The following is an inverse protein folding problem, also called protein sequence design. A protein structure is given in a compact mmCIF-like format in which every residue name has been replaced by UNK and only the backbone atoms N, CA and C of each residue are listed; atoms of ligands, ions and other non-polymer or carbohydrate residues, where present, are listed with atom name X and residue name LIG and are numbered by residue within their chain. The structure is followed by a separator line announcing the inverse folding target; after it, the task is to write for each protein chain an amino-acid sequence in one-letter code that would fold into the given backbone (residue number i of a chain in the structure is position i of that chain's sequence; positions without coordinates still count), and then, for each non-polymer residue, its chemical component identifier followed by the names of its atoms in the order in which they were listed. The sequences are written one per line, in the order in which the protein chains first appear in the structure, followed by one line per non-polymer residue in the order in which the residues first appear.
data_IF_948879441539
#
_entry.id   IF_948879441539
#
_cell.length_a   1.000
_cell.length_b   1.000
_cell.length_c   1.000
_cell.angle_alpha   90.00
_cell.angle_beta   90.00
_cell.angle_gamma   90.00
#
_symmetry.space_group_name_H-M   'P 1'
#
loop_
_entity.id
_entity.type
_entity.pdbx_description
1 polymer ?
#
# COMPACT_ATOMS: atom_id res chain seq x y z
N UNK A 1 17.43 11.85 2.18
CA UNK A 1 18.38 11.72 2.88
C UNK A 1 19.68 10.76 2.63
N UNK A 2 20.53 10.42 3.89
CA UNK A 2 21.99 10.48 3.06
C UNK A 2 21.52 8.59 3.37
N UNK A 3 21.96 7.89 2.30
CA UNK A 3 21.77 6.58 2.11
C UNK A 3 22.67 6.08 3.21
N UNK A 4 21.87 4.94 3.60
CA UNK A 4 22.05 4.49 5.00
C UNK A 4 21.58 3.16 5.23
N UNK A 5 22.07 2.50 6.40
CA UNK A 5 20.85 0.99 6.68
C UNK A 5 20.11 1.49 7.78
N UNK A 6 19.11 0.70 7.03
CA UNK A 6 17.73 0.76 7.79
C UNK A 6 17.15 -0.45 7.44
N UNK A 7 17.27 -1.06 8.94
CA UNK A 7 16.57 -2.17 8.99
C UNK A 7 15.35 -2.67 10.24
N UNK A 8 14.26 -3.18 9.52
CA UNK A 8 13.14 -3.89 10.47
C UNK A 8 12.32 -4.71 10.76
N UNK A 9 12.28 -5.42 11.85
CA UNK A 9 12.00 -6.38 11.95
C UNK A 9 11.26 -6.36 12.76
N UNK A 10 10.07 -7.51 12.99
CA UNK A 10 9.29 -7.62 14.00
C UNK A 10 8.01 -7.20 14.18
N UNK A 11 8.00 -5.97 13.57
CA UNK A 11 6.78 -4.74 13.42
C UNK A 11 5.62 -4.95 13.03
N UNK A 12 4.57 -4.61 13.55
CA UNK A 12 3.46 -4.40 12.87
C UNK A 12 2.76 -3.15 12.75
N UNK A 13 2.95 -1.89 12.09
CA UNK A 13 2.51 -0.74 11.64
C UNK A 13 0.26 -1.05 11.79
N UNK A 14 0.35 0.11 12.46
CA UNK A 14 -1.52 0.51 11.89
C UNK A 14 -1.89 1.77 12.62
N UNK A 15 -3.15 2.04 11.99
CA UNK A 15 -3.49 3.40 12.03
C UNK A 15 -5.36 2.91 12.88
N UNK A 16 -5.30 3.97 13.49
CA UNK A 16 -6.74 3.83 14.53
C UNK A 16 -7.99 4.37 13.30
N UNK A 17 -9.38 4.34 13.67
CA UNK A 17 -10.16 4.93 13.07
C UNK A 17 -9.90 6.57 13.36
N UNK A 18 -10.34 7.13 11.88
CA UNK A 18 -10.24 8.86 11.91
C UNK A 18 -8.79 8.76 11.06
N UNK A 19 -7.92 8.31 10.96
CA UNK A 19 -6.80 8.41 10.32
C UNK A 19 -7.10 8.57 8.30
N UNK A 20 -7.78 8.80 8.07
CA UNK A 20 -8.31 8.87 6.67
C UNK A 20 -7.44 9.48 5.97
N UNK A 21 -6.25 10.41 6.16
CA UNK A 21 -5.06 10.72 5.44
C UNK A 21 -3.98 10.12 5.49
N UNK A 22 -3.93 9.19 6.34
CA UNK A 22 -2.96 8.76 6.95
C UNK A 22 -2.13 8.07 5.92
N UNK A 23 -0.50 7.96 5.39
CA UNK A 23 0.37 6.77 5.32
C UNK A 23 1.25 6.37 5.81
N UNK A 24 0.57 5.03 6.37
CA UNK A 24 0.85 4.56 7.66
C UNK A 24 2.49 4.39 7.71
N UNK A 25 2.76 4.45 6.36
CA UNK A 25 4.83 3.62 6.19
C UNK A 25 4.77 4.09 5.38
N UNK A 26 6.19 5.71 4.76
CA UNK A 26 6.40 6.49 4.23
C UNK A 26 8.15 5.64 4.03
N UNK A 27 8.42 5.14 2.99
CA UNK A 27 9.85 4.59 2.83
C UNK A 27 10.49 5.66 1.67
N UNK A 28 11.66 5.89 2.27
CA UNK A 28 12.43 7.15 1.67
C UNK A 28 13.45 6.92 1.68
N UNK A 29 14.25 5.80 2.38
CA UNK A 29 15.82 5.45 2.64
C UNK A 29 16.14 4.52 1.26
N UNK A 30 17.55 4.55 1.49
CA UNK A 30 18.53 3.76 0.32
C UNK A 30 19.56 3.18 0.43
N UNK A 31 20.27 2.02 -0.36
CA UNK A 31 21.23 1.08 0.02
C UNK A 31 22.60 2.12 0.37
N UNK A 32 23.30 1.87 0.69
CA UNK A 32 24.67 3.03 1.07
C UNK A 32 25.30 1.90 -0.12
N UNK A 33 26.57 2.60 -1.43
CA UNK A 33 26.76 3.09 -2.19
C UNK A 33 27.81 1.72 -2.45
N UNK A 34 27.37 0.58 -3.04
CA UNK A 34 28.38 -1.16 -3.18
C UNK A 34 27.25 -1.89 -2.10
N UNK A 35 26.31 -1.66 -1.47
CA UNK A 35 26.07 -2.38 -0.62
C UNK A 35 24.48 -2.69 -1.02
N UNK A 36 23.77 -3.52 -0.47
CA UNK A 36 22.27 -4.28 -1.37
C UNK A 36 21.44 -4.63 -0.48
N UNK A 37 20.56 -4.19 -0.29
CA UNK A 37 19.87 -4.71 0.98
C UNK A 37 19.86 -4.37 2.41
N UNK A 38 21.01 -3.24 2.21
CA UNK A 38 20.86 -2.18 4.26
C UNK A 38 19.66 -1.34 4.03
N UNK A 39 18.47 -1.41 3.66
CA UNK A 39 17.35 -0.44 3.44
C UNK A 39 16.40 -1.79 3.60
N UNK A 40 15.96 -2.26 4.29
CA UNK A 40 15.23 -3.60 4.34
C UNK A 40 14.27 -3.60 5.72
N UNK A 41 12.56 -4.95 5.19
CA UNK A 41 12.30 -5.04 6.00
C UNK A 41 11.96 -6.67 5.99
N UNK A 42 12.03 -7.20 7.47
CA UNK A 42 11.55 -8.78 7.38
C UNK A 42 10.35 -8.76 8.57
N UNK A 43 9.61 -9.79 8.52
CA UNK A 43 8.48 -9.97 9.17
C UNK A 43 7.84 -8.77 9.92
N UNK A 44 7.59 -7.86 8.74
CA UNK A 44 7.11 -6.20 9.34
C UNK A 44 5.60 -6.46 8.51
N UNK A 45 4.70 -5.86 9.01
CA UNK A 45 3.21 -5.59 8.82
C UNK A 45 2.62 -4.21 8.54
N UNK A 46 1.88 -4.24 8.06
CA UNK A 46 0.75 -3.25 7.86
C UNK A 46 -0.36 -3.50 8.29
N UNK A 47 -1.23 -3.61 9.03
CA UNK A 47 -2.55 -3.94 10.02
C UNK A 47 -3.25 -2.93 9.73
N UNK A 48 -4.66 -3.15 9.18
CA UNK A 48 -5.45 -1.81 9.26
C UNK A 48 -7.40 -1.89 9.85
N UNK A 49 -7.47 -2.09 10.52
CA UNK A 49 -8.88 -2.24 11.14
C UNK A 49 -8.95 -3.89 12.07
N UNK A 50 -9.79 -4.61 12.41
CA UNK A 50 -10.00 -5.51 12.38
C UNK A 50 -9.24 -6.30 13.97
N UNK A 51 -8.69 -5.62 14.72
CA UNK A 51 -8.36 -5.86 16.16
C UNK A 51 -8.80 -4.75 16.84
N UNK A 52 -8.33 -5.13 18.45
CA UNK A 52 -8.75 -4.21 19.72
C UNK A 52 -7.88 -3.61 19.67
N UNK A 53 -8.30 -2.04 19.52
CA UNK A 53 -7.50 -0.94 19.72
C UNK A 53 -7.39 -0.24 18.33
N UNK A 54 -7.88 -1.16 17.57
CA UNK A 54 -8.30 -0.11 16.35
C UNK A 54 -9.25 1.18 16.10
N UNK A 55 -10.35 0.93 16.92
CA UNK A 55 -11.24 1.62 16.63
C UNK A 55 -12.39 1.28 15.47
N UNK A 56 -11.91 0.01 14.78
CA UNK A 56 -12.87 -0.59 13.79
C UNK A 56 -13.03 -1.78 13.85
N UNK A 57 -13.88 -2.35 14.45
CA UNK A 57 -13.94 -3.94 15.00
C UNK A 57 -15.69 -4.04 14.43
N UNK A 58 -16.50 -5.33 14.72
CA UNK A 58 -17.83 -5.42 14.65
C UNK A 58 -18.69 -4.59 15.00
N UNK A 59 -18.09 -4.08 16.39
CA UNK A 59 -19.21 -3.66 17.16
C UNK A 59 -19.44 -2.03 16.21
N UNK A 60 -18.70 -1.67 15.54
CA UNK A 60 -19.19 -0.62 14.48
C UNK A 60 -18.92 -0.26 12.82
N UNK A 61 -18.14 -1.54 12.30
CA UNK A 61 -17.70 -1.63 10.80
C UNK A 61 -18.51 -2.92 10.57
N UNK A 62 -19.26 -3.88 11.29
CA UNK A 62 -19.89 -4.96 10.74
C UNK A 62 -20.10 -5.27 9.01
N UNK A 63 -19.45 -5.91 8.17
CA UNK A 63 -20.35 -6.03 7.25
C UNK A 63 -21.87 -6.15 7.01
N UNK A 64 -22.42 -5.21 5.76
CA UNK A 64 -23.76 -5.44 5.34
C UNK A 64 -24.69 -5.26 7.06
N UNK A 65 -24.03 -3.97 8.09
CA UNK A 65 -25.19 -3.62 8.94
C UNK A 65 -25.67 -2.20 9.13
N UNK A 66 -25.02 -1.85 7.57
CA UNK A 66 -25.80 -0.49 7.78
C UNK A 66 -24.55 0.73 8.02
N UNK A 67 -23.81 0.12 8.65
CA UNK A 67 -22.93 1.28 9.28
C UNK A 67 -22.51 2.33 8.70
N UNK A 68 -22.18 3.58 9.51
CA UNK A 68 -21.56 4.65 8.62
C UNK A 68 -20.26 4.33 7.97
N UNK A 69 -19.50 5.16 6.72
CA UNK A 69 -18.60 5.06 6.44
C UNK A 69 -17.30 5.56 7.61
N UNK A 70 -17.23 6.81 7.62
CA UNK A 70 -16.72 7.51 8.43
C UNK A 70 -15.76 6.68 9.60
N UNK A 71 -16.26 6.19 10.55
CA UNK A 71 -15.51 5.22 11.53
C UNK A 71 -14.93 3.99 11.28
N UNK A 72 -14.83 4.00 9.76
CA UNK A 72 -14.19 2.68 9.20
C UNK A 72 -13.10 2.76 8.28
N UNK A 73 -13.19 3.88 8.14
CA UNK A 73 -11.45 4.26 7.16
C UNK A 73 -10.31 4.52 7.90
N UNK A 74 -9.42 3.84 7.10
CA UNK A 74 -8.51 3.01 8.57
C UNK A 74 -7.11 3.93 7.48
N UNK A 75 -6.87 4.39 6.54
CA UNK A 75 -6.34 5.07 6.20
C UNK A 75 -5.96 5.30 4.54
N UNK A 76 -4.89 6.49 4.07
CA UNK A 76 -4.71 6.78 2.98
C UNK A 76 -4.18 5.81 1.93
N UNK A 77 -2.44 5.51 2.52
CA UNK A 77 -2.16 4.25 1.67
C UNK A 77 -1.16 3.33 3.08
N UNK A 78 -0.94 1.93 2.92
CA UNK A 78 -0.74 1.65 3.92
C UNK A 78 0.95 1.54 3.47
N UNK A 79 1.70 1.29 2.75
CA UNK A 79 2.55 1.76 1.82
C UNK A 79 3.42 2.30 1.17
N UNK A 80 4.01 4.00 1.30
CA UNK A 80 4.29 4.65 0.18
C UNK A 80 6.21 4.11 0.34
N UNK A 81 6.57 3.68 -1.11
CA UNK A 81 8.02 4.03 -0.85
C UNK A 81 8.13 5.00 -2.17
N UNK A 82 9.14 5.90 -1.53
CA UNK A 82 9.04 7.13 -2.35
C UNK A 82 10.28 7.82 -2.73
N UNK A 83 10.79 8.02 -3.46
CA UNK A 83 12.20 8.95 -4.08
C UNK A 83 11.61 10.29 -3.33
N UNK A 84 12.19 10.51 -1.99
CA UNK A 84 12.34 12.15 -1.52
C UNK A 84 12.97 13.03 -1.99
N UNK A 85 12.66 13.94 -3.10
CA UNK A 85 13.69 14.65 -3.02
C UNK A 85 13.37 16.15 -1.83
N UNK A 86 14.48 16.33 -1.44
CA UNK A 86 14.31 17.00 -0.01
C UNK A 86 13.70 18.69 -0.78
N UNK A 87 12.74 19.11 -0.12
CA UNK A 87 12.17 20.20 -0.33
C UNK A 87 13.68 21.61 -0.86
N UNK A 88 14.45 21.71 0.08
CA UNK A 88 15.95 22.51 0.07
C UNK A 88 16.11 22.18 -1.39
N UNK A 89 15.95 20.86 -1.95
CA UNK A 89 17.26 20.23 -2.94
C UNK A 89 15.90 21.12 -4.15
N UNK A 90 15.00 21.05 -4.14
CA UNK A 90 13.83 21.29 -4.97
C UNK A 90 14.39 23.05 -5.39
N UNK A 91 14.48 23.66 -4.80
CA UNK A 91 15.02 25.06 -4.42
C UNK A 91 16.23 25.07 -5.01
N UNK A 92 17.23 24.30 -4.63
CA UNK A 92 18.91 24.34 -4.84
C UNK A 92 18.65 24.43 -6.60
N UNK A 93 17.81 22.58 -6.98
CA UNK A 93 17.84 22.79 -8.38
C UNK A 93 17.33 23.89 -9.34
N UNK A 94 16.66 24.93 -8.70
CA UNK A 94 15.53 26.21 -9.84
C UNK A 94 16.96 27.22 -9.79
N UNK A 95 18.14 27.00 -8.77
CA UNK A 95 19.01 28.17 -9.26
C UNK A 95 20.80 27.92 -10.16
N UNK A 96 19.98 26.83 -10.48
CA UNK A 96 20.91 26.34 -11.86
C UNK A 96 22.80 25.89 -11.19
N UNK A 97 22.63 24.97 -10.54
CA UNK A 97 23.68 23.80 -9.51
C UNK A 97 23.64 22.56 -10.12
N UNK A 98 23.90 22.73 -11.46
CA UNK A 98 23.59 21.39 -12.51
C UNK A 98 24.47 20.07 -12.05
N UNK A 99 25.68 20.38 -11.05
CA UNK A 99 26.01 19.50 -10.96
C UNK A 99 26.53 18.73 -9.10
N UNK A 100 25.40 19.17 -8.26
CA UNK A 100 25.12 18.29 -7.22
C UNK A 100 24.29 16.77 -7.81
N UNK A 101 24.71 15.71 -7.67
CA UNK A 101 24.36 14.88 -8.12
C UNK A 101 23.71 14.03 -6.99
N UNK A 102 22.67 14.82 -6.36
CA UNK A 102 21.43 13.92 -5.29
C UNK A 102 21.00 13.29 -5.62
N UNK A 103 21.57 11.84 -5.83
CA UNK A 103 20.77 10.42 -6.10
C UNK A 103 19.59 10.63 -4.86
N UNK A 104 18.66 10.73 -4.96
CA UNK A 104 17.88 10.40 -4.57
C UNK A 104 17.17 9.29 -5.13
N UNK A 105 17.87 8.10 -4.56
CA UNK A 105 17.47 6.56 -4.56
C UNK A 105 15.83 6.57 -3.39
N UNK A 106 14.99 5.38 -3.66
CA UNK A 106 14.10 4.85 -2.31
C UNK A 106 14.70 3.49 -2.62
N UNK A 107 15.68 2.63 -2.36
CA UNK A 107 15.97 1.00 -2.42
C UNK A 107 15.13 0.75 -1.26
N UNK A 108 14.75 -0.46 -1.82
CA UNK A 108 14.19 -1.80 -0.43
C UNK A 108 14.23 -2.99 -0.46
N UNK A 109 14.61 -3.66 0.46
CA UNK A 109 14.18 -5.19 0.33
C UNK A 109 13.45 -5.88 1.05
N UNK A 110 12.03 -5.84 0.44
CA UNK A 110 10.80 -6.67 1.78
C UNK A 110 10.40 -8.38 1.96
N UNK A 111 10.64 -8.34 2.77
CA UNK A 111 10.62 -9.96 2.51
C UNK A 111 9.20 -10.18 3.38
N UNK A 112 7.67 -11.04 3.26
CA UNK A 112 7.13 -11.48 4.39
C UNK A 112 6.31 -9.84 4.51
N UNK A 113 6.52 -8.76 4.09
CA UNK A 113 5.39 -7.90 4.41
C UNK A 113 4.41 -8.15 3.89
N UNK A 114 2.99 -7.55 4.59
CA UNK A 114 1.84 -7.78 4.48
C UNK A 114 1.20 -6.47 4.65
N UNK A 115 0.58 -6.17 3.73
CA UNK A 115 -0.17 -4.94 3.39
C UNK A 115 -1.75 -5.13 3.99
N UNK A 116 -2.19 -5.34 4.76
CA UNK A 116 -3.80 -5.65 4.96
C UNK A 116 -4.63 -5.06 5.77
N UNK A 117 -5.34 -4.47 4.73
CA UNK A 117 -6.96 -3.66 5.27
C UNK A 117 -7.57 -5.02 6.14
N UNK A 118 -8.41 -4.82 6.62
CA UNK A 118 -9.09 -5.70 7.29
C UNK A 118 -10.48 -6.21 6.94
N UNK A 119 -10.57 -7.09 6.20
CA UNK A 119 -11.86 -8.01 5.60
C UNK A 119 -12.43 -8.64 7.16
N UNK A 120 -12.03 -8.92 8.17
CA UNK A 120 -12.87 -9.97 9.26
C UNK A 120 -12.13 -9.10 10.50
N UNK A 121 -12.82 -9.02 11.64
CA UNK A 121 -12.44 -9.25 13.04
C UNK A 121 -11.13 -10.01 13.55
N UNK A 122 -10.07 -10.02 13.46
CA UNK A 122 -9.31 -11.03 14.75
C UNK A 122 -9.89 -11.24 15.74
N UNK A 123 -10.14 -10.26 16.74
CA UNK A 123 -10.51 -10.47 18.01
C UNK A 123 -11.38 -11.15 18.58
N UNK A 124 -12.47 -10.92 16.99
CA UNK A 124 -13.90 -11.40 17.59
C UNK A 124 -13.58 -13.24 17.23
N UNK A 125 -14.32 -14.37 18.13
CA UNK A 125 -14.03 -15.46 17.60
C UNK A 125 -15.12 -16.53 16.98
N UNK A 126 -15.76 -15.44 16.14
CA UNK A 126 -16.72 -15.38 15.16
C UNK A 126 -15.82 -14.93 13.96
N UNK A 127 -14.92 -14.47 13.90
CA UNK A 127 -14.57 -13.63 12.50
C UNK A 127 -15.00 -13.39 11.66
N UNK A 128 -16.17 -12.51 12.34
CA UNK A 128 -17.24 -11.73 11.53
C UNK A 128 -16.58 -10.72 10.83
N UNK A 129 -16.73 -10.65 9.65
CA UNK A 129 -16.46 -10.00 8.48
C UNK A 129 -16.63 -8.26 8.78
N UNK A 130 -16.17 -7.56 8.40
CA UNK A 130 -15.94 -6.22 8.45
C UNK A 130 -15.85 -5.27 7.29
N UNK A 131 -16.40 -3.80 7.44
CA UNK A 131 -15.67 -3.24 5.91
C UNK A 131 -14.68 -2.40 6.66
N UNK A 132 -13.69 -2.50 6.10
CA UNK A 132 -12.46 -1.17 6.31
C UNK A 132 -11.84 -0.84 5.14
N UNK A 133 -11.90 0.76 5.34
CA UNK A 133 -11.61 1.35 4.18
C UNK A 133 -10.13 1.93 4.00
N UNK A 134 -9.19 1.47 2.92
CA UNK A 134 -8.18 2.19 2.98
C UNK A 134 -7.85 2.57 1.60
N UNK A 135 -7.34 3.51 1.24
CA UNK A 135 -6.76 3.98 -0.29
C UNK A 135 -6.52 3.13 -1.14
N UNK A 136 -5.05 3.01 -0.88
CA UNK A 136 -4.33 2.41 -1.00
C UNK A 136 -3.59 1.22 -0.72
N UNK A 137 -2.95 0.42 -1.49
CA UNK A 137 -2.34 -0.52 -0.22
C UNK A 137 -0.68 -0.32 -0.43
N UNK A 138 -0.33 -1.24 -1.53
CA UNK A 138 1.34 -0.73 -1.96
C UNK A 138 1.70 0.32 -3.15
N UNK A 139 2.03 1.29 -2.23
CA UNK A 139 2.43 2.39 -3.75
C UNK A 139 3.85 2.62 -4.35
N UNK A 140 4.65 2.25 -5.06
CA UNK A 140 5.88 2.76 -5.58
C UNK A 140 6.39 3.23 -6.68
N UNK A 141 6.94 4.47 -6.33
CA UNK A 141 7.50 5.71 -7.28
C UNK A 141 9.01 5.45 -6.81
N UNK A 142 9.80 4.32 -6.62
CA UNK A 142 11.40 4.21 -6.60
C UNK A 142 11.42 4.13 -7.99
N UNK A 143 12.28 5.59 -8.56
CA UNK A 143 12.42 6.05 -10.25
C UNK A 143 13.90 5.21 -10.46
N UNK A 144 14.50 4.68 -9.37
CA UNK A 144 16.22 4.36 -9.56
C UNK A 144 16.17 2.98 -8.87
N UNK A 145 15.37 2.36 -7.88
CA UNK A 145 15.48 0.98 -7.22
C UNK A 145 16.76 0.68 -6.74
N UNK A 146 17.03 -0.50 -6.66
CA UNK A 146 16.17 -1.63 -6.92
C UNK A 146 15.12 -1.76 -5.41
N UNK A 147 14.07 -2.10 -6.03
CA UNK A 147 12.91 -2.44 -4.96
C UNK A 147 12.83 -4.08 -5.20
N UNK A 148 12.88 -5.30 -3.95
CA UNK A 148 12.84 -6.31 -3.89
C UNK A 148 11.77 -6.64 -2.93
N UNK A 149 10.64 -7.11 -3.73
CA UNK A 149 9.16 -7.65 -2.95
C UNK A 149 9.16 -8.97 -2.76
N UNK A 150 9.66 -10.07 -1.71
CA UNK A 150 9.82 -10.91 -1.80
C UNK A 150 9.01 -11.67 -0.56
N UNK A 151 8.15 -12.54 -1.13
CA UNK A 151 6.50 -13.22 -0.71
C UNK A 151 5.85 -12.03 -0.20
N UNK A 152 5.35 -10.79 -0.54
CA UNK A 152 4.75 -9.89 -0.04
C UNK A 152 3.24 -9.76 -1.02
N UNK A 153 2.18 -9.58 0.02
CA UNK A 153 1.21 -9.34 0.05
C UNK A 153 0.47 -7.89 0.34
N UNK A 154 -0.78 -7.45 -0.26
CA UNK A 154 -1.62 -6.68 -0.52
C UNK A 154 -2.88 -6.69 -0.62
N UNK A 155 -3.66 -6.46 0.23
CA UNK A 155 -5.25 -6.75 0.04
C UNK A 155 -6.17 -5.89 0.72
N UNK A 156 -7.08 -5.57 0.21
CA UNK A 156 -8.59 -5.55 -0.07
C UNK A 156 -8.12 -3.65 0.55
N UNK A 157 -7.49 -2.83 -0.17
CA UNK A 157 -7.70 -1.80 -0.35
C UNK A 157 -8.66 -1.54 -1.34
N UNK A 158 -9.29 0.20 -1.27
CA UNK A 158 -10.30 0.54 -1.71
C UNK A 158 -10.53 0.55 -3.69
N UNK A 159 -8.82 1.05 -3.81
CA UNK A 159 -8.47 1.47 -5.02
C UNK A 159 -7.43 0.66 -6.13
N UNK A 160 -6.39 0.49 -5.34
CA UNK A 160 -5.60 -0.46 -5.94
C UNK A 160 -4.40 -1.20 -4.50
N UNK A 161 -3.94 -2.02 -4.89
CA UNK A 161 -3.60 -3.16 -3.83
C UNK A 161 -1.78 -2.99 -4.33
N UNK A 162 -1.50 -2.86 -5.34
CA UNK A 162 0.13 -2.81 -6.04
C UNK A 162 -0.15 -1.69 -6.91
N UNK A 163 0.72 -0.62 -6.81
CA UNK A 163 0.91 0.45 -7.75
C UNK A 163 2.40 1.18 -8.02
N UNK A 164 2.84 0.74 -9.04
CA UNK A 164 4.27 1.28 -9.19
C UNK A 164 3.87 1.97 -10.74
N UNK A 165 4.40 3.27 -10.26
CA UNK A 165 4.22 4.26 -10.92
C UNK A 165 5.81 5.17 -11.16
N UNK A 166 6.01 5.60 -12.71
CA UNK A 166 7.26 5.84 -12.65
C UNK A 166 8.36 5.12 -11.95
N UNK A 167 8.37 3.49 -11.45
CA UNK A 167 9.35 3.04 -11.22
C UNK A 167 10.32 2.63 -11.48
N UNK A 168 11.28 2.16 -11.38
CA UNK A 168 12.15 1.23 -12.20
C UNK A 168 13.10 0.16 -10.85
N UNK A 169 13.40 -0.98 -12.01
CA UNK A 169 14.26 -2.42 -11.30
C UNK A 169 13.59 -2.49 -10.14
N UNK A 170 12.27 -2.83 -9.98
CA UNK A 170 11.68 -3.69 -9.20
C UNK A 170 11.82 -5.30 -9.54
N UNK A 171 11.70 -6.29 -8.45
CA UNK A 171 11.43 -7.44 -8.77
C UNK A 171 10.20 -7.77 -7.66
N UNK A 172 9.85 -8.62 -7.94
CA UNK A 172 8.19 -8.97 -6.79
C UNK A 172 7.83 -10.57 -6.93
N UNK A 173 8.33 -11.23 -6.52
CA UNK A 173 8.03 -12.66 -6.49
C UNK A 173 8.08 -13.70 -5.29
N UNK A 174 6.94 -14.27 -5.00
CA UNK A 174 5.40 -13.85 -5.31
C UNK A 174 4.67 -12.95 -4.45
N UNK A 175 3.72 -12.28 -5.31
CA UNK A 175 3.26 -10.99 -4.95
C UNK A 175 1.84 -11.78 -4.92
N UNK A 176 0.82 -11.52 -3.54
CA UNK A 176 -0.32 -11.62 -3.78
C UNK A 176 -1.51 -10.74 -3.46
N UNK A 177 -2.58 -10.56 -3.81
CA UNK A 177 -3.58 -10.00 -3.75
C UNK A 177 -4.53 -10.39 -3.30
N UNK A 178 -5.88 -9.52 -2.56
CA UNK A 178 -7.16 -9.83 -2.79
C UNK A 178 -7.94 -9.17 -3.01
N UNK A 179 -8.96 -8.41 -3.45
CA UNK A 179 -10.07 -7.10 -3.80
C UNK A 179 -10.91 -7.14 -2.16
N UNK A 180 -11.23 -5.70 -2.08
CA UNK A 180 -12.04 -5.66 -0.74
C UNK A 180 -13.62 -6.23 -0.80
N UNK A 181 -13.96 -7.48 -0.02
CA UNK A 181 -14.87 -7.89 -0.60
C UNK A 181 -16.05 -6.40 0.03
N UNK A 182 -16.31 -5.98 0.33
CA UNK A 182 -17.42 -4.80 0.03
C UNK A 182 -17.79 -4.65 -1.15
N UNK A 183 -16.94 -4.26 -2.16
CA UNK A 183 -16.98 -3.86 -3.64
C UNK A 183 -17.59 -5.05 -4.24
N UNK A 184 -18.71 -4.51 -4.91
CA UNK A 184 -18.89 -2.82 -5.64
C UNK A 184 -19.85 -1.94 -4.75
N UNK A 185 -19.76 -2.20 -3.97
CA UNK A 185 -20.65 -1.72 -3.42
C UNK A 185 -20.56 -1.23 -1.48
N UNK A 186 -19.85 -0.32 -1.35
CA UNK A 186 -19.42 1.08 -2.36
C UNK A 186 -18.55 0.38 -3.29
N UNK A 187 -18.46 1.10 -4.85
CA UNK A 187 -17.71 0.43 -5.49
C UNK A 187 -16.51 1.32 -5.48
N UNK A 188 -15.08 1.21 -6.26
CA UNK A 188 -14.05 1.89 -6.17
C UNK A 188 -14.41 3.19 -7.01
N UNK A 189 -13.82 4.32 -6.52
CA UNK A 189 -12.80 4.74 -5.53
C UNK A 189 -13.32 4.94 -4.16
N UNK A 190 -14.77 4.98 -3.80
CA UNK A 190 -15.09 5.16 -2.86
C UNK A 190 -14.94 4.95 -1.74
N UNK A 191 -14.98 5.20 -0.53
CA UNK A 191 -14.87 6.67 -0.11
C UNK A 191 -14.26 7.44 -0.40
N UNK A 192 -12.70 7.17 -1.12
CA UNK A 192 -11.74 7.80 -1.58
C UNK A 192 -12.15 8.58 -2.66
N UNK A 193 -11.33 9.77 -2.86
CA UNK A 193 -11.22 10.28 -4.36
C UNK A 193 -9.92 9.54 -5.11
N UNK A 194 -10.14 9.98 -6.43
CA UNK A 194 -9.02 9.83 -7.42
C UNK A 194 -7.95 10.58 -7.11
N UNK A 195 -6.67 10.16 -7.05
CA UNK A 195 -5.54 11.22 -7.00
C UNK A 195 -4.30 11.19 -8.06
N UNK A 196 -4.21 12.18 -8.32
CA UNK A 196 -3.44 12.15 -9.68
C UNK A 196 -1.98 12.43 -8.90
N UNK A 197 -1.59 12.86 -7.64
CA UNK A 197 -0.89 12.78 -6.88
C UNK A 197 0.17 11.49 -6.35
N UNK A 198 -0.59 10.32 -6.00
CA UNK A 198 -0.76 9.11 -6.09
C UNK A 198 -0.71 8.26 -7.45
N UNK A 199 -1.13 8.89 -8.38
CA UNK A 199 -0.96 8.04 -9.75
C UNK A 199 -2.41 6.87 -9.73
N UNK A 200 -3.14 7.33 -9.15
CA UNK A 200 -4.24 6.27 -9.28
C UNK A 200 -4.71 6.25 -10.32
N UNK A 201 -4.94 4.60 -10.66
CA UNK A 201 -5.92 4.26 -12.19
C UNK A 201 -6.97 4.59 -12.69
N UNK A 202 -6.86 5.45 -13.49
CA UNK A 202 -7.74 5.82 -14.37
C UNK A 202 -8.47 4.94 -15.82
N UNK A 203 -9.29 4.91 -16.11
CA UNK A 203 -9.49 3.97 -17.41
C UNK A 203 -9.84 5.26 -18.27
N UNK A 204 -9.63 5.02 -19.86
CA UNK A 204 -10.09 5.91 -20.85
C UNK A 204 -11.50 6.39 -20.79
N UNK A 205 -11.84 7.72 -21.59
CA UNK A 205 -13.01 7.70 -22.10
C UNK A 205 -14.28 8.40 -20.55
N UNK A 206 -13.80 8.60 -19.60
CA UNK A 206 -14.04 8.26 -17.80
C UNK A 206 -14.96 7.00 -18.25
N UNK A 207 -14.59 5.97 -18.31
CA UNK A 207 -15.37 5.01 -17.58
C UNK A 207 -14.62 4.53 -16.43
N UNK A 208 -15.43 4.24 -15.75
CA UNK A 208 -15.67 3.83 -14.02
C UNK A 208 -15.68 2.20 -14.30
N UNK A 209 -14.30 1.95 -13.23
CA UNK A 209 -13.96 0.55 -12.50
C UNK A 209 -14.56 0.81 -10.53
N UNK A 210 -15.31 -0.63 -10.91
CA UNK A 210 -16.06 -0.73 -9.52
C UNK A 210 -15.53 -1.32 -8.08
N UNK A 211 -14.16 -1.98 -8.37
CA UNK A 211 -13.36 -3.03 -8.18
C UNK A 211 -11.78 -2.43 -7.40
N UNK A 212 -11.23 -3.15 -6.81
CA UNK A 212 -9.49 -2.73 -6.49
C UNK A 212 -9.21 -3.28 -7.74
N UNK A 213 -7.64 -2.72 -8.21
CA UNK A 213 -7.02 -3.08 -9.20
C UNK A 213 -6.19 -3.91 -8.26
N UNK A 214 -5.68 -5.19 -8.77
CA UNK A 214 -4.75 -5.83 -8.29
C UNK A 214 -3.27 -5.16 -8.15
N UNK A 215 -2.69 -5.11 -9.60
CA UNK A 215 -1.84 -4.79 -9.77
C UNK A 215 -1.75 -3.45 -10.68
N UNK A 216 -1.38 -2.06 -10.76
CA UNK A 216 -1.21 -1.06 -11.66
C UNK A 216 0.47 -0.53 -11.77
N UNK A 217 0.65 -0.93 -13.30
CA UNK A 217 1.99 -0.74 -13.29
C UNK A 217 1.89 0.39 -14.90
N UNK A 218 2.78 1.85 -14.55
CA UNK A 218 2.39 3.14 -14.72
C UNK A 218 3.67 3.93 -15.46
N UNK A 219 3.74 4.01 -16.38
CA UNK A 219 4.92 4.93 -16.71
C UNK A 219 6.63 4.14 -15.91
N UNK A 220 6.25 2.96 -16.19
CA UNK A 220 7.84 2.01 -15.35
C UNK A 220 8.22 1.13 -15.98
N UNK A 221 9.66 1.03 -15.27
CA UNK A 221 10.40 0.37 -16.69
C UNK A 221 11.31 -0.93 -16.03
N UNK A 222 11.85 -2.01 -16.52
CA UNK A 222 12.65 -3.01 -15.94
C UNK A 222 11.56 -3.36 -14.75
N UNK A 223 10.89 -4.25 -14.80
CA UNK A 223 9.69 -4.65 -12.97
C UNK A 223 9.54 -5.96 -14.24
N UNK A 224 9.86 -6.94 -12.93
CA UNK A 224 10.07 -8.03 -12.82
C UNK A 224 9.03 -8.66 -11.69
N UNK A 225 7.65 -9.53 -12.34
CA UNK A 225 7.30 -10.15 -11.38
C UNK A 225 7.09 -11.85 -12.09
N UNK A 226 7.66 -12.34 -11.01
CA UNK A 226 7.76 -13.72 -10.88
C UNK A 226 6.62 -14.59 -9.75
N UNK A 227 6.11 -15.05 -10.82
CA UNK A 227 4.67 -14.94 -10.17
C UNK A 227 3.51 -14.25 -8.84
N UNK A 228 2.40 -14.35 -9.50
CA UNK A 228 1.28 -13.49 -8.68
C UNK A 228 0.32 -13.93 -8.58
N UNK A 229 -0.62 -14.26 -7.81
CA UNK A 229 -1.79 -14.24 -6.99
C UNK A 229 -2.73 -12.99 -7.08
N UNK A 230 -3.40 -12.84 -8.08
CA UNK A 230 -4.74 -12.12 -7.68
C UNK A 230 -5.69 -12.89 -7.61
N UNK A 231 -6.38 -12.62 -6.42
CA UNK A 231 -7.93 -13.38 -6.36
C UNK A 231 -8.69 -12.00 -6.03
N UNK A 232 -10.00 -12.64 -6.72
CA UNK A 232 -11.30 -11.86 -6.39
C UNK A 232 -12.08 -12.49 -5.64
N UNK A 233 -12.22 -12.46 -4.12
CA UNK A 233 -13.14 -13.42 -3.50
C UNK A 233 -14.48 -13.27 -3.94
N UNK A 234 -15.45 -13.32 -3.51
CA UNK A 234 -16.94 -12.73 -3.25
C UNK A 234 -17.13 -12.74 -1.91
N UNK A 235 -17.62 -11.70 -1.33
CA UNK A 235 -17.98 -11.56 -0.14
C UNK A 235 -18.95 -12.84 0.23
N UNK A 236 -18.51 -13.66 1.23
CA UNK A 236 -19.12 -15.02 1.54
C UNK A 236 -20.29 -14.94 2.77
N UNK A 237 -21.43 -14.65 2.65
CA UNK A 237 -22.25 -14.95 3.81
C UNK A 237 -22.61 -16.81 4.15
N UNK A 238 -21.53 -16.95 3.89
CA UNK A 238 -20.58 -18.61 4.64
C UNK A 238 -19.85 -18.98 4.79
N UNK A 239 -19.06 -18.86 5.94
CA UNK A 239 -18.10 -19.35 6.24
C UNK A 239 -17.41 -20.82 5.66
N UNK A 240 -16.25 -20.97 5.00
CA UNK A 240 -15.41 -21.38 4.83
C UNK A 240 -13.91 -21.26 5.28
N UNK A 241 -13.27 -21.87 6.53
CA UNK A 241 -12.21 -22.88 6.98
C UNK A 241 -13.17 -24.26 7.53
#
# INVERSE_FOLDING_TARGET
MPAGNTEISDIVFSARSGSARAIVLEWNTADPSGQKAMAAMWDVHVRLGGFTGSGIQTSNCKALSGHATAPCVAALIGLHIINKISWYLALFCSYGAADAYFNVQATTYLKGTWVWTADHDLDDPKQAQIDVYTGRGIVSESASGPVWLIGTASEHAAIVNYNFANSQNVYAGLIQTETAYYQPTPGAPSPFTISTTYHDPTLPNGATHTMTWGLTIQSSSNILIYGAGHIRSPRTTRRRI
#
